data_IF_631484300188
#
_entry.id   IF_631484300188
#
_cell.length_a   1.000
_cell.length_b   1.000
_cell.length_c   1.000
_cell.angle_alpha   90.00
_cell.angle_beta   90.00
_cell.angle_gamma   90.00
#
_symmetry.space_group_name_H-M   'P 1'
#
loop_
_entity.id
_entity.type
_entity.pdbx_description
1 polymer ?
#
# COMPACT_ATOMS: atom_id res chain seq x y z
N UNK A 1 -25.33 10.40 -3.35
CA UNK A 1 -24.37 9.65 -3.21
C UNK A 1 -22.57 10.46 -3.46
N UNK A 2 -21.77 11.28 -3.20
CA UNK A 2 -20.77 11.41 -4.03
C UNK A 2 -19.80 10.46 -2.60
N UNK A 3 -19.47 9.48 -3.53
CA UNK A 3 -18.53 8.59 -2.94
C UNK A 3 -17.12 9.25 -2.89
N UNK A 4 -16.99 10.17 -1.99
CA UNK A 4 -15.59 10.94 -1.90
C UNK A 4 -14.28 9.96 -0.97
N UNK A 5 -13.55 9.76 -0.75
CA UNK A 5 -12.93 9.01 0.17
C UNK A 5 -13.09 10.05 1.51
N UNK A 6 -13.42 9.04 2.24
CA UNK A 6 -13.64 9.80 3.74
C UNK A 6 -12.47 9.30 4.76
N UNK A 7 -12.58 10.23 5.66
CA UNK A 7 -11.38 10.17 7.34
C UNK A 7 -12.08 8.07 7.65
N UNK A 8 -12.86 8.28 6.83
CA UNK A 8 -13.18 6.53 7.66
C UNK A 8 -12.30 5.58 6.73
N UNK A 9 -12.35 5.56 5.61
CA UNK A 9 -11.74 5.00 4.83
C UNK A 9 -10.40 5.34 5.13
N UNK A 10 -9.90 6.41 5.00
CA UNK A 10 -8.33 6.69 5.43
C UNK A 10 -7.76 5.98 6.64
N UNK A 11 -8.91 5.84 8.14
CA UNK A 11 -8.23 5.20 9.00
C UNK A 11 -8.52 3.71 9.09
N UNK A 12 -9.22 2.91 8.22
CA UNK A 12 -9.34 1.45 7.56
C UNK A 12 -8.24 1.00 6.76
N UNK A 13 -7.53 1.84 5.80
CA UNK A 13 -6.57 1.74 5.20
C UNK A 13 -5.13 1.63 6.15
N UNK A 14 -5.20 2.61 6.77
CA UNK A 14 -3.94 2.90 8.15
C UNK A 14 -4.00 1.85 8.84
N UNK A 15 -5.29 1.48 9.48
CA UNK A 15 -5.13 -0.02 9.99
C UNK A 15 -4.68 -1.00 9.60
N UNK A 16 -5.43 -0.86 8.34
CA UNK A 16 -5.11 -2.90 7.52
C UNK A 16 -3.67 -2.78 7.06
N UNK A 17 -3.46 -1.41 6.60
CA UNK A 17 -1.84 -1.14 6.43
C UNK A 17 -0.96 -1.01 7.44
N UNK A 18 -1.29 -1.43 8.54
CA UNK A 18 -0.10 -1.21 9.70
C UNK A 18 -0.17 -2.30 9.94
N UNK A 19 -1.24 -3.16 10.38
CA UNK A 19 -1.02 -4.56 10.93
C UNK A 19 -0.27 -5.83 9.76
N UNK A 20 -0.39 -5.52 8.66
CA UNK A 20 0.48 -6.37 7.89
C UNK A 20 2.12 -5.52 7.78
N UNK A 21 2.23 -4.66 8.20
CA UNK A 21 3.26 -4.02 7.44
C UNK A 21 4.12 -3.88 9.02
N UNK A 22 3.84 -3.84 10.00
CA UNK A 22 4.57 -4.06 11.18
C UNK A 22 5.18 -5.52 11.04
N UNK A 23 4.62 -6.35 11.31
CA UNK A 23 5.16 -7.81 10.76
C UNK A 23 6.18 -7.95 10.19
N UNK A 24 6.07 -7.92 8.95
CA UNK A 24 7.16 -7.44 7.34
C UNK A 24 8.16 -6.56 7.46
N UNK A 25 7.80 -5.43 8.19
CA UNK A 25 9.05 -4.78 8.58
C UNK A 25 9.82 -5.18 9.47
N UNK A 26 9.50 -6.32 10.95
CA UNK A 26 10.12 -6.46 11.47
C UNK A 26 11.54 -7.67 10.73
N UNK A 27 11.19 -8.19 9.81
CA UNK A 27 11.91 -9.44 8.61
C UNK A 27 13.19 -8.75 8.50
N UNK A 28 14.14 -9.26 8.78
CA UNK A 28 15.41 -8.79 8.12
C UNK A 28 15.50 -9.30 7.08
N UNK A 29 14.77 -10.30 5.91
CA UNK A 29 14.37 -10.55 4.62
C UNK A 29 13.86 -9.21 4.03
N UNK A 30 12.58 -8.77 4.45
CA UNK A 30 12.50 -7.53 3.86
C UNK A 30 13.12 -6.35 3.66
N UNK A 31 14.26 -6.33 4.59
CA UNK A 31 15.12 -5.68 4.65
C UNK A 31 16.54 -5.46 3.68
N UNK A 32 16.67 -7.15 3.34
CA UNK A 32 17.53 -7.64 2.59
C UNK A 32 16.84 -7.42 1.28
N UNK A 33 15.88 -7.45 0.96
CA UNK A 33 15.25 -7.70 -0.03
C UNK A 33 15.35 -6.22 -0.97
N UNK A 34 14.76 -5.17 -0.05
CA UNK A 34 14.86 -3.98 -0.04
C UNK A 34 16.46 -3.55 -0.81
N UNK A 35 17.26 -4.24 -0.11
CA UNK A 35 19.02 -3.47 -1.03
C UNK A 35 19.68 -4.30 -1.94
N UNK A 36 18.78 -6.04 -2.23
CA UNK A 36 19.42 -6.79 -3.28
C UNK A 36 18.78 -6.71 -4.75
N UNK A 37 17.07 -6.00 -4.01
CA UNK A 37 16.43 -5.80 -5.25
C UNK A 37 16.71 -5.20 -6.58
N UNK A 38 16.48 -5.61 -7.64
CA UNK A 38 17.08 -4.99 -9.00
C UNK A 38 15.75 -3.90 -9.00
N UNK A 39 16.04 -3.24 -9.50
CA UNK A 39 14.86 -1.88 -9.90
C UNK A 39 14.01 -2.45 -10.94
N UNK A 40 14.03 -3.55 -11.64
CA UNK A 40 12.79 -3.73 -12.66
C UNK A 40 12.39 -4.74 -12.29
N UNK A 41 12.65 -5.95 -10.90
CA UNK A 41 12.11 -6.45 -10.62
C UNK A 41 11.31 -5.80 -9.62
N UNK A 42 11.58 -4.54 -8.42
CA UNK A 42 11.03 -3.57 -7.79
C UNK A 42 9.84 -3.17 -8.93
N UNK A 43 9.97 -2.68 -9.98
CA UNK A 43 8.74 -2.45 -10.73
C UNK A 43 8.03 -3.54 -11.32
N UNK A 44 8.54 -4.72 -11.29
CA UNK A 44 6.88 -5.65 -11.57
C UNK A 44 6.09 -5.97 -10.36
N UNK A 45 7.10 -5.69 -9.17
CA UNK A 45 6.58 -5.97 -7.49
C UNK A 45 5.56 -5.00 -7.36
N UNK A 46 5.89 -3.14 -7.62
CA UNK A 46 4.84 -2.71 -7.55
C UNK A 46 3.78 -2.55 -8.58
N UNK A 47 4.05 -2.83 -9.76
CA UNK A 47 2.79 -3.05 -10.92
C UNK A 47 1.94 -4.20 -10.41
N UNK A 48 2.43 -5.08 -9.65
CA UNK A 48 1.75 -6.37 -9.16
C UNK A 48 0.77 -5.84 -8.19
N UNK A 49 1.37 -4.96 -7.20
CA UNK A 49 0.67 -4.51 -6.20
C UNK A 49 -0.30 -3.55 -6.54
N UNK A 50 -0.32 -2.76 -7.60
CA UNK A 50 -1.06 -1.94 -7.93
C UNK A 50 -2.08 -2.83 -8.68
N UNK A 51 -1.97 -3.89 -9.37
CA UNK A 51 -2.92 -4.52 -10.19
C UNK A 51 -3.26 -4.88 -8.79
N UNK A 52 -3.66 -5.80 -7.74
CA UNK A 52 -4.13 -6.81 -6.77
C UNK A 52 -4.49 -5.33 -6.39
N UNK A 53 -4.26 -4.32 -5.99
CA UNK A 53 -5.32 -3.06 -5.33
C UNK A 53 -6.58 -2.98 -6.42
N UNK A 54 -6.19 -2.61 -7.57
CA UNK A 54 -7.12 -2.51 -8.63
C UNK A 54 -8.22 -3.72 -8.48
N UNK A 55 -7.67 -5.14 -8.77
CA UNK A 55 -9.07 -6.23 -8.37
C UNK A 55 -9.66 -6.19 -7.41
N UNK A 56 -8.97 -5.95 -6.44
CA UNK A 56 -9.59 -5.76 -4.86
C UNK A 56 -11.17 -4.75 -4.95
N UNK A 57 -10.37 -3.69 -5.26
CA UNK A 57 -11.14 -2.05 -5.52
C UNK A 57 -12.11 -2.29 -6.58
N UNK A 58 -11.94 -3.33 -7.22
CA UNK A 58 -13.15 -3.30 -8.32
C UNK A 58 -13.96 -4.52 -8.13
N UNK A 59 -13.94 -5.31 -7.10
CA UNK A 59 -14.66 -6.43 -7.03
C UNK A 59 -15.46 -5.87 -5.30
N UNK A 60 -14.51 -5.75 -4.56
CA UNK A 60 -15.01 -5.31 -3.21
C UNK A 60 -15.78 -4.24 -3.09
N UNK A 61 -15.21 -3.19 -3.70
CA UNK A 61 -16.18 -1.39 -3.62
C UNK A 61 -16.43 -1.46 -4.69
N UNK A 62 -16.69 -1.53 -5.79
CA UNK A 62 -17.50 -1.22 -6.80
C UNK A 62 -18.59 -2.10 -7.72
N UNK A 63 -18.43 -3.25 -6.55
CA UNK A 63 -19.51 -4.61 -7.12
C UNK A 63 -19.52 -4.99 -8.92
N UNK A 64 -18.05 -4.81 -9.20
CA UNK A 64 -18.34 -4.85 -11.08
C UNK A 64 -18.82 -3.51 -11.60
N UNK A 65 -19.56 -2.40 -11.23
CA UNK A 65 -20.10 -1.22 -11.83
C UNK A 65 -19.28 -0.34 -12.24
N UNK A 66 -18.00 -0.05 -12.93
CA UNK A 66 -17.55 0.79 -12.58
C UNK A 66 -17.77 2.00 -14.10
N UNK A 67 -18.76 1.74 -14.73
CA UNK A 67 -19.01 2.11 -16.41
C UNK A 67 -19.03 3.71 -16.37
N UNK A 68 -19.07 4.36 -15.14
CA UNK A 68 -19.07 5.57 -15.17
C UNK A 68 -18.50 6.46 -14.47
N UNK A 69 -17.40 5.84 -13.72
CA UNK A 69 -16.73 6.31 -12.42
C UNK A 69 -15.00 6.12 -12.32
N UNK A 70 -14.53 5.98 -13.52
CA UNK A 70 -13.08 5.72 -14.15
C UNK A 70 -11.93 6.63 -13.05
N UNK A 71 -12.56 7.88 -12.84
CA UNK A 71 -11.53 8.88 -12.32
C UNK A 71 -11.68 8.77 -10.88
N UNK A 72 -12.57 8.30 -10.26
CA UNK A 72 -13.02 7.97 -8.72
C UNK A 72 -12.31 7.16 -8.17
N UNK A 73 -12.19 5.83 -9.30
CA UNK A 73 -11.57 4.53 -8.88
C UNK A 73 -9.94 4.92 -8.51
N UNK A 74 -9.74 5.13 -9.90
CA UNK A 74 -8.12 5.85 -10.15
C UNK A 74 -7.60 6.97 -8.86
N UNK A 75 -8.22 7.50 -8.33
CA UNK A 75 -8.38 8.59 -7.30
C UNK A 75 -8.33 7.71 -5.94
N UNK A 76 -9.07 6.43 -5.47
CA UNK A 76 -8.96 5.83 -4.57
C UNK A 76 -7.97 4.86 -4.48
N UNK A 77 -7.46 4.21 -5.43
CA UNK A 77 -6.30 3.45 -5.56
C UNK A 77 -5.24 4.15 -5.15
N UNK A 78 -4.42 5.09 -5.73
CA UNK A 78 -3.57 6.16 -5.54
C UNK A 78 -3.54 6.84 -3.99
N UNK A 79 -5.18 7.16 -3.60
CA UNK A 79 -4.61 6.72 -1.93
C UNK A 79 -4.36 6.19 -0.99
N UNK A 80 -4.87 5.27 -1.15
CA UNK A 80 -5.23 4.34 -0.17
C UNK A 80 -3.37 3.51 -0.67
N UNK A 81 -2.92 3.41 -1.46
CA UNK A 81 -1.49 3.04 -1.82
C UNK A 81 -0.33 4.41 -1.34
N UNK A 82 -0.86 5.65 -1.17
CA UNK A 82 -0.25 6.64 -1.08
C UNK A 82 -0.37 6.65 1.02
N UNK A 83 -1.39 6.48 1.45
CA UNK A 83 -1.36 6.13 3.07
C UNK A 83 -0.65 4.63 3.36
N UNK A 84 -0.53 3.95 2.41
CA UNK A 84 -0.16 3.03 2.93
C UNK A 84 1.39 3.08 3.16
N UNK A 85 1.89 3.64 1.83
CA UNK A 85 2.76 3.98 2.09
C UNK A 85 3.53 4.84 3.28
N UNK A 86 2.83 5.44 3.51
CA UNK A 86 2.71 6.63 4.52
C UNK A 86 3.29 5.64 6.05
N UNK A 87 2.25 4.96 5.96
CA UNK A 87 2.05 4.21 7.26
C UNK A 87 3.67 3.05 7.24
N UNK A 88 3.90 2.59 6.67
CA UNK A 88 5.14 1.75 5.74
C UNK A 88 6.41 2.72 6.49
N UNK A 89 6.21 3.57 5.95
CA UNK A 89 7.32 4.67 5.97
C UNK A 89 7.55 5.14 7.23
N UNK A 90 7.06 5.37 8.28
CA UNK A 90 6.58 5.80 9.68
C UNK A 90 7.14 4.77 10.59
N UNK A 91 6.23 3.38 10.60
CA UNK A 91 6.98 2.38 10.73
C UNK A 91 8.75 1.87 10.74
N UNK A 92 8.99 2.61 9.33
CA UNK A 92 10.49 1.92 9.00
C UNK A 92 11.03 3.19 10.02
N UNK A 93 10.90 4.09 9.89
CA UNK A 93 11.17 5.59 10.47
C UNK A 93 11.58 5.01 12.27
N UNK A 94 10.05 4.24 12.84
CA UNK A 94 10.13 3.88 14.54
C UNK A 94 10.98 3.03 14.42
N UNK A 95 11.59 2.18 13.50
CA UNK A 95 12.50 0.93 13.24
C UNK A 95 13.99 1.41 13.13
N UNK A 96 14.39 2.48 13.09
CA UNK A 96 15.78 3.40 12.52
C UNK A 96 16.11 2.97 11.47
N UNK A 97 15.37 1.94 9.96
CA UNK A 97 15.66 1.29 8.94
C UNK A 97 15.37 1.74 7.74
N UNK A 98 15.38 2.92 7.92
CA UNK A 98 15.12 4.21 6.77
C UNK A 98 16.64 5.14 6.52
N UNK A 99 17.60 4.75 6.16
CA UNK A 99 18.45 5.29 6.30
C UNK A 99 18.76 6.53 4.54
N UNK A 100 17.91 7.47 5.40
CA UNK A 100 17.82 8.31 4.04
C UNK A 100 18.75 9.30 4.12
N UNK A 101 19.61 9.48 4.74
CA UNK A 101 21.00 10.67 4.63
C UNK A 101 22.42 9.67 3.96
N UNK A 102 22.04 8.19 3.84
CA UNK A 102 23.46 7.95 3.48
C UNK A 102 22.87 6.88 1.97
N UNK A 103 21.77 6.76 2.09
CA UNK A 103 21.01 5.97 0.67
C UNK A 103 19.68 5.93 0.68
N UNK A 104 19.43 7.09 -0.25
CA UNK A 104 17.49 7.27 -0.15
C UNK A 104 17.07 6.46 -1.31
N UNK A 105 17.82 5.56 -2.25
CA UNK A 105 17.27 4.74 -3.20
C UNK A 105 16.81 3.72 -2.12
N UNK A 106 17.59 2.81 -1.43
CA UNK A 106 17.31 2.07 -0.58
C UNK A 106 16.47 1.80 0.31
N UNK A 107 16.20 3.23 0.75
CA UNK A 107 14.52 3.00 1.55
C UNK A 107 13.67 3.41 0.62
N UNK A 108 13.55 3.97 -0.30
CA UNK A 108 12.24 3.89 -1.38
C UNK A 108 12.37 2.22 -1.73
N UNK A 109 13.51 1.79 -1.87
CA UNK A 109 12.97 0.18 -2.33
C UNK A 109 12.41 -0.75 -1.13
N UNK A 110 12.95 -0.13 0.31
CA UNK A 110 12.05 -1.09 1.43
C UNK A 110 11.05 -0.75 1.40
N UNK A 111 10.50 0.87 1.48
CA UNK A 111 8.90 1.07 1.43
C UNK A 111 8.30 0.33 0.21
N UNK A 112 8.96 0.39 -0.87
CA UNK A 112 8.12 -0.38 -1.96
C UNK A 112 7.69 -1.86 -1.85
N UNK A 113 8.57 -2.60 -1.04
CA UNK A 113 8.57 -4.08 -0.90
C UNK A 113 7.33 -4.15 0.13
N UNK A 114 7.76 -3.29 1.55
CA UNK A 114 7.00 -3.71 2.33
C UNK A 114 5.64 -3.11 2.04
N UNK A 115 4.93 -1.82 1.15
CA UNK A 115 3.91 -1.45 0.82
C UNK A 115 3.16 -2.63 0.20
N UNK A 116 3.69 -3.48 -0.55
CA UNK A 116 2.69 -4.46 -1.18
C UNK A 116 2.45 -5.20 -0.30
N UNK A 117 2.58 -6.18 0.51
CA UNK A 117 1.85 -7.00 2.00
C UNK A 117 1.36 -5.63 2.38
N UNK A 118 0.95 -4.66 2.84
CA UNK A 118 0.57 -3.89 3.97
C UNK A 118 -0.51 -3.20 3.08
N UNK A 119 -0.69 -2.81 1.63
CA UNK A 119 -1.38 -2.50 0.80
C UNK A 119 -2.75 -3.54 0.46
N UNK A 120 -2.65 -4.95 0.52
CA UNK A 120 -3.62 -5.88 0.68
C UNK A 120 -3.98 -5.59 1.89
N UNK A 121 -3.45 -5.58 3.34
CA UNK A 121 -3.89 -5.66 3.97
C UNK A 121 -5.25 -4.02 4.38
N UNK A 122 -4.80 -3.08 3.80
CA UNK A 122 -5.22 -1.85 3.82
C UNK A 122 -6.32 -1.91 3.10
N UNK A 123 -6.32 -2.54 1.96
CA UNK A 123 -7.83 -2.66 1.20
C UNK A 123 -9.04 -3.96 1.78
N UNK A 124 -8.06 -5.03 2.29
CA UNK A 124 -9.07 -5.95 2.48
C UNK A 124 -10.16 -5.46 3.72
N UNK A 125 -9.45 -4.05 4.76
CA UNK A 125 -9.70 -3.69 5.84
C UNK A 125 -10.94 -2.90 5.10
N UNK A 126 -10.66 -1.90 4.17
CA UNK A 126 -10.70 -0.69 3.58
C UNK A 126 -12.48 -1.39 2.71
N UNK A 127 -12.43 -2.73 2.45
CA UNK A 127 -13.74 -3.63 2.14
C UNK A 127 -14.64 -3.94 3.01
N UNK A 128 -14.46 -4.16 4.08
CA UNK A 128 -15.39 -4.65 5.23
C UNK A 128 -16.71 -3.64 5.38
N UNK A 129 -16.67 -2.60 5.56
CA UNK A 129 -18.13 -1.81 5.45
C UNK A 129 -18.81 -1.22 4.50
N UNK A 130 -18.71 -2.48 3.04
CA UNK A 130 -19.11 -1.63 1.86
C UNK A 130 -20.20 -2.92 1.51
N UNK A 131 -20.55 -3.21 2.17
CA UNK A 131 -21.97 -4.40 1.85
C UNK A 131 -23.57 -3.30 1.89
#
# INVERSE_FOLDING_TARGET
>A
MIFSFNSEDASQVCVGAFALAVPVAFSEEAWQLGETLPVFNLAMLFSLSLLFLGVFTYHSVFQQNIRTRVPVFIFRIVVAYLLTACVVFLVLLCLDKVPFFEDPLTSIKRIIVISMPASMGAIVVDSFDKE
#
